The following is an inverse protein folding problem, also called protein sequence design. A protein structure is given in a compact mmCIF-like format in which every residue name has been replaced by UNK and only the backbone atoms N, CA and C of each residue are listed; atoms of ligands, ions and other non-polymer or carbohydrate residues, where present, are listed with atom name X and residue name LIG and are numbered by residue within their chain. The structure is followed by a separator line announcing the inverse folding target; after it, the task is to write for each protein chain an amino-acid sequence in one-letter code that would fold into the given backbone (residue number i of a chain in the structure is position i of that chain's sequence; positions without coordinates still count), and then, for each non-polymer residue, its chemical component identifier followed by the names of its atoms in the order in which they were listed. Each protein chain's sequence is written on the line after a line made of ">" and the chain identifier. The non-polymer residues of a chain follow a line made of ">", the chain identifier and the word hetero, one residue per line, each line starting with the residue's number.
data_IF_613026268410
#
_entry.id   IF_613026268410
#
_cell.length_a   1.000
_cell.length_b   1.000
_cell.length_c   1.000
_cell.angle_alpha   90.00
_cell.angle_beta   90.00
_cell.angle_gamma   90.00
#
_symmetry.space_group_name_H-M   'P 1'
#
loop_
_entity.id
_entity.type
_entity.pdbx_description
1 polymer ?
#
# COMPACT_ATOMS: atom_id res chain seq x y z
N UNK A 1 -3.61 4.36 18.91
CA UNK A 1 -4.82 4.35 19.15
C UNK A 1 -6.00 5.27 19.10
N UNK A 2 -5.50 6.67 19.93
CA UNK A 2 -6.81 7.58 20.20
C UNK A 2 -6.78 7.84 18.31
N UNK A 3 -5.68 8.45 17.68
CA UNK A 3 -5.70 8.91 16.10
C UNK A 3 -6.67 7.76 15.40
N UNK A 4 -6.19 6.73 15.52
CA UNK A 4 -7.01 5.69 14.82
C UNK A 4 -8.31 6.03 15.11
N UNK A 5 -8.71 5.44 16.12
CA UNK A 5 -10.19 5.48 16.53
C UNK A 5 -11.04 6.92 15.77
N UNK A 6 -10.12 8.37 16.14
CA UNK A 6 -10.54 9.81 15.55
C UNK A 6 -10.84 9.74 13.67
N UNK A 7 -9.73 9.19 13.13
CA UNK A 7 -9.69 8.21 11.82
C UNK A 7 -10.75 7.92 11.47
N UNK A 8 -11.13 6.75 12.20
CA UNK A 8 -11.78 5.81 11.99
C UNK A 8 -13.27 6.14 12.02
N UNK A 9 -13.87 7.39 12.81
CA UNK A 9 -15.06 7.98 13.00
C UNK A 9 -15.06 8.72 11.52
N UNK A 10 -14.02 10.07 11.11
CA UNK A 10 -13.74 10.84 10.43
C UNK A 10 -14.20 10.07 8.86
N UNK A 11 -13.60 9.00 8.82
CA UNK A 11 -13.87 8.27 7.50
C UNK A 11 -15.06 7.83 7.68
N UNK A 12 -15.92 7.42 8.59
CA UNK A 12 -17.33 6.94 8.38
C UNK A 12 -18.26 8.29 8.13
N UNK A 13 -17.90 9.59 8.33
CA UNK A 13 -18.81 10.59 7.33
C UNK A 13 -18.76 10.66 5.94
N UNK A 14 -18.08 9.68 5.08
CA UNK A 14 -18.37 9.22 4.26
C UNK A 14 -17.05 9.56 3.21
N UNK A 15 -16.70 8.94 2.18
CA UNK A 15 -15.69 9.24 0.90
C UNK A 15 -15.36 10.77 0.64
N UNK A 16 -15.94 11.26 0.36
CA UNK A 16 -15.61 13.03 -0.29
C UNK A 16 -15.14 13.43 0.88
N UNK A 17 -15.25 13.64 2.30
CA UNK A 17 -14.87 14.09 3.21
C UNK A 17 -13.65 13.64 3.79
N UNK A 18 -13.49 12.31 3.94
CA UNK A 18 -11.98 11.31 3.79
C UNK A 18 -11.42 11.57 2.92
N UNK A 19 -11.70 12.12 1.54
CA UNK A 19 -10.83 12.15 0.30
C UNK A 19 -10.04 13.50 0.79
N UNK A 20 -11.24 14.42 1.09
CA UNK A 20 -10.07 16.26 1.02
C UNK A 20 -9.33 16.47 2.13
N UNK A 21 -9.53 15.40 3.26
CA UNK A 21 -8.53 15.88 4.25
C UNK A 21 -7.57 14.34 4.17
N UNK A 22 -7.69 13.76 3.38
CA UNK A 22 -6.59 13.00 2.98
C UNK A 22 -5.64 13.64 1.68
N UNK A 23 -6.13 14.33 0.99
CA UNK A 23 -5.30 15.49 -0.14
C UNK A 23 -4.81 16.43 1.11
N UNK A 24 -5.39 17.20 1.71
CA UNK A 24 -4.58 18.16 2.35
C UNK A 24 -3.65 17.80 3.31
N UNK A 25 -3.80 16.13 3.90
CA UNK A 25 -2.67 16.02 4.65
C UNK A 25 -1.56 15.59 3.89
N UNK A 26 -1.81 15.25 2.42
CA UNK A 26 -1.30 14.73 1.63
C UNK A 26 -0.22 15.81 0.77
N UNK A 27 -1.02 17.10 0.60
CA UNK A 27 -0.37 18.20 0.08
C UNK A 27 0.53 19.17 0.64
N UNK A 28 -0.03 19.19 2.48
CA UNK A 28 0.90 19.88 3.46
C UNK A 28 2.40 18.59 3.64
N UNK A 29 2.30 17.43 3.39
CA UNK A 29 3.11 16.93 3.96
C UNK A 29 4.06 16.80 2.85
N UNK A 30 3.70 16.51 1.48
CA UNK A 30 4.85 16.79 0.07
C UNK A 30 5.13 18.48 -0.37
N UNK A 31 4.59 19.34 0.62
CA UNK A 31 4.85 20.94 0.35
C UNK A 31 6.23 20.45 1.62
N UNK A 32 5.98 20.33 2.73
CA UNK A 32 7.06 20.51 3.83
C UNK A 32 8.04 19.57 3.40
N UNK A 33 8.00 18.11 2.78
CA UNK A 33 8.96 18.05 2.14
C UNK A 33 10.00 18.52 1.40
N UNK A 34 9.07 19.55 0.49
CA UNK A 34 9.89 19.77 -0.39
C UNK A 34 10.68 21.26 0.10
N UNK A 35 10.08 21.99 0.58
CA UNK A 35 10.58 22.71 1.83
C UNK A 35 11.56 22.65 2.42
N UNK A 36 11.72 21.15 2.79
CA UNK A 36 12.76 20.69 4.23
C UNK A 36 13.83 20.77 3.38
N UNK A 37 14.02 19.81 2.15
CA UNK A 37 14.65 19.89 0.98
C UNK A 37 15.26 21.06 0.61
N UNK A 38 14.93 22.31 -0.21
CA UNK A 38 15.19 23.52 -0.37
C UNK A 38 16.03 24.48 1.00
N UNK A 39 15.12 24.26 1.65
CA UNK A 39 15.44 25.00 2.78
C UNK A 39 17.10 24.28 3.78
N UNK A 40 16.82 23.05 3.70
CA UNK A 40 18.12 22.46 3.77
C UNK A 40 19.75 22.57 3.13
N UNK A 41 18.84 22.83 1.56
CA UNK A 41 20.53 23.24 0.95
C UNK A 41 20.74 25.02 1.14
N UNK A 42 19.71 25.68 1.20
CA UNK A 42 20.40 26.99 1.50
C UNK A 42 20.65 27.37 2.38
N UNK A 43 19.66 27.31 3.90
CA UNK A 43 20.47 27.84 5.20
C UNK A 43 20.69 26.73 5.93
N UNK A 44 20.60 25.02 5.55
CA UNK A 44 21.15 24.32 6.44
C UNK A 44 22.91 24.14 6.63
N UNK A 45 23.23 23.22 7.61
CA UNK A 45 24.05 23.23 8.31
C UNK A 45 24.91 21.97 7.66
N UNK A 46 24.99 22.26 6.35
CA UNK A 46 25.83 20.30 5.79
C UNK A 46 26.66 20.75 5.26
N UNK A 47 27.96 19.58 5.76
CA UNK A 47 29.40 19.28 5.55
C UNK A 47 29.18 17.96 4.90
N UNK A 48 30.05 17.92 3.43
CA UNK A 48 30.35 16.93 2.28
C UNK A 48 31.58 16.24 2.93
N UNK A 49 32.01 16.86 3.79
CA UNK A 49 33.43 16.17 3.84
C UNK A 49 33.50 14.92 4.48
N UNK A 50 32.06 15.05 5.31
CA UNK A 50 31.33 13.71 6.26
C UNK A 50 31.19 12.50 5.27
N UNK A 51 31.00 12.76 4.26
CA UNK A 51 30.63 11.27 3.05
C UNK A 51 32.06 10.32 3.57
N UNK A 52 31.88 9.28 3.25
CA UNK A 52 32.71 8.15 3.50
C UNK A 52 32.98 7.58 1.98
N UNK A 53 34.30 7.45 1.37
CA UNK A 53 34.14 6.62 0.18
C UNK A 53 33.21 5.35 0.59
N UNK A 54 32.05 5.15 -0.65
CA UNK A 54 31.59 4.07 -0.79
C UNK A 54 32.14 3.21 -2.37
N UNK A 55 32.43 1.75 -1.86
CA UNK A 55 32.15 0.87 -3.05
C UNK A 55 30.74 0.42 -3.79
N UNK A 56 30.29 0.49 -4.64
CA UNK A 56 28.87 -0.32 -5.43
C UNK A 56 29.20 -1.53 -5.31
N UNK A 57 30.72 -2.26 -5.82
CA UNK A 57 30.55 -3.27 -5.49
C UNK A 57 31.76 -3.74 -4.38
N UNK A 58 30.89 -4.07 -3.32
CA UNK A 58 31.80 -4.59 -2.37
C UNK A 58 32.58 -5.73 -2.60
N UNK A 59 33.91 -5.69 -2.34
CA UNK A 59 34.81 -6.21 -2.19
C UNK A 59 35.22 -7.40 -1.66
N UNK A 60 34.40 -7.25 -0.29
CA UNK A 60 34.14 -8.90 0.88
C UNK A 60 32.73 -8.40 1.20
N UNK A 61 32.55 -9.82 1.54
CA UNK A 61 31.26 -10.49 1.89
C UNK A 61 30.44 -9.83 2.69
N UNK A 62 31.05 -9.28 4.07
CA UNK A 62 30.64 -8.54 4.92
C UNK A 62 30.11 -6.64 4.48
N UNK A 63 30.86 -6.21 3.45
CA UNK A 63 29.99 -4.88 2.54
C UNK A 63 28.87 -5.54 1.95
N UNK A 64 28.99 -6.73 1.15
CA UNK A 64 28.00 -7.31 0.89
C UNK A 64 26.57 -7.42 1.52
N UNK A 65 27.05 -7.44 2.89
CA UNK A 65 25.99 -7.83 3.99
C UNK A 65 25.20 -6.73 4.57
N UNK A 66 26.36 -5.56 4.56
CA UNK A 66 25.46 -4.12 5.14
C UNK A 66 24.59 -3.92 3.93
N UNK A 67 25.40 -4.03 2.54
CA UNK A 67 24.49 -3.24 1.22
C UNK A 67 23.22 -3.61 1.68
N UNK A 68 22.97 -5.06 1.66
CA UNK A 68 22.19 -6.01 1.64
C UNK A 68 21.30 -5.77 3.25
N UNK A 69 21.58 -5.68 4.28
CA UNK A 69 20.55 -5.47 5.24
C UNK A 69 20.21 -3.73 5.01
N UNK A 70 20.53 -2.53 4.89
CA UNK A 70 19.91 -1.88 4.38
C UNK A 70 18.74 -1.62 3.24
N UNK A 71 18.86 -2.65 2.34
CA UNK A 71 18.04 -2.61 0.78
C UNK A 71 16.59 -2.73 2.09
N UNK A 72 16.20 -3.72 3.18
CA UNK A 72 15.38 -3.93 3.88
C UNK A 72 14.56 -3.00 4.07
N UNK A 73 14.63 -1.68 5.11
CA UNK A 73 14.32 -0.75 6.11
C UNK A 73 14.25 0.15 5.06
N UNK A 74 14.95 0.16 3.43
CA UNK A 74 14.36 1.34 2.25
C UNK A 74 13.07 0.70 1.63
N UNK A 75 13.28 -0.83 0.85
CA UNK A 75 12.19 -1.23 0.67
C UNK A 75 10.72 -1.27 1.25
N UNK A 76 10.61 -1.03 3.01
CA UNK A 76 9.73 -0.81 3.56
C UNK A 76 9.67 0.70 3.78
N UNK A 77 10.46 1.62 3.41
CA UNK A 77 9.74 3.35 3.49
C UNK A 77 9.37 3.54 1.64
N UNK A 78 9.33 2.51 0.87
CA UNK A 78 8.65 2.63 -0.46
C UNK A 78 7.05 1.93 -0.53
N UNK A 79 6.73 1.01 1.00
CA UNK A 79 5.88 0.37 0.79
C UNK A 79 4.41 1.33 0.87
N UNK A 80 3.37 1.06 0.15
CA UNK A 80 2.00 1.38 0.20
C UNK A 80 1.83 2.26 -1.60
N UNK A 81 3.05 1.33 -2.17
CA UNK A 81 2.68 1.82 -3.98
C UNK A 81 1.40 1.15 -4.54
N UNK A 82 1.26 0.33 -3.98
CA UNK A 82 -0.03 -0.48 -4.32
C UNK A 82 -1.34 -0.19 -3.92
N UNK A 83 -1.56 0.67 -2.80
CA UNK A 83 -3.19 1.14 -2.37
C UNK A 83 -3.19 2.07 -3.62
N UNK A 84 -2.66 2.97 -4.63
CA UNK A 84 -3.13 3.82 -5.52
C UNK A 84 -4.58 2.58 -6.42
N UNK A 85 -3.93 1.15 -6.31
CA UNK A 85 -4.98 0.20 -7.40
C UNK A 85 -6.17 0.12 -6.43
N UNK A 86 -6.61 0.28 -5.21
CA UNK A 86 -7.72 0.18 -4.15
C UNK A 86 -8.25 1.12 -4.01
N UNK A 87 -8.45 2.64 -5.05
CA UNK A 87 -8.85 2.92 -5.50
C UNK A 87 -9.22 3.36 -6.82
N UNK A 88 -8.98 2.49 -7.84
CA UNK A 88 -9.08 2.23 -9.37
C UNK A 88 -10.33 2.13 -9.69
N UNK A 89 -11.26 1.73 -9.07
CA UNK A 89 -12.90 2.12 -8.90
C UNK A 89 -13.53 3.59 -9.35
N UNK A 90 -12.61 4.75 -8.29
CA UNK A 90 -13.09 5.70 -8.33
C UNK A 90 -12.18 6.87 -8.94
N UNK A 91 -11.17 5.95 -9.98
CA UNK A 91 -10.15 6.71 -10.61
C UNK A 91 -10.91 6.80 -12.38
N UNK A 92 -10.83 8.80 -12.46
CA UNK A 92 -11.00 8.32 -14.06
C UNK A 92 -10.26 7.73 -14.76
N UNK A 93 -10.59 7.14 -16.35
CA UNK A 93 -9.44 6.85 -17.04
C UNK A 93 -8.35 5.92 -16.36
N UNK A 94 -8.31 5.15 -15.66
CA UNK A 94 -7.68 4.06 -15.02
C UNK A 94 -6.57 3.48 -15.25
N UNK A 95 -6.74 2.75 -16.77
CA UNK A 95 -5.81 2.48 -17.28
C UNK A 95 -4.27 3.42 -17.60
N UNK A 96 -4.72 4.93 -17.58
CA UNK A 96 -3.35 5.39 -18.07
C UNK A 96 -3.48 6.66 -16.96
N UNK A 97 -4.18 6.41 -16.04
CA UNK A 97 -3.95 7.44 -14.93
C UNK A 97 -3.01 7.21 -13.87
N UNK A 98 -3.99 5.51 -13.24
CA UNK A 98 -2.79 5.02 -12.53
C UNK A 98 -2.06 4.63 -13.16
N UNK A 99 -1.59 4.25 -14.23
CA UNK A 99 -0.17 4.36 -14.56
C UNK A 99 0.64 5.54 -14.15
N UNK A 100 0.36 6.33 -14.80
CA UNK A 100 1.30 7.98 -14.64
C UNK A 100 1.01 8.26 -12.95
N UNK A 101 0.01 8.07 -12.39
CA UNK A 101 0.45 8.66 -10.93
C UNK A 101 1.19 7.58 -10.06
N UNK A 102 1.43 6.52 -10.43
CA UNK A 102 2.51 5.51 -9.91
C UNK A 102 3.85 6.06 -10.61
N UNK A 103 3.92 6.59 -11.71
CA UNK A 103 5.21 6.59 -11.92
C UNK A 103 5.68 8.13 -11.62
N UNK A 104 4.68 9.30 -11.40
CA UNK A 104 5.18 10.47 -11.22
C UNK A 104 5.18 10.33 -9.33
N UNK A 105 4.28 9.70 -8.89
CA UNK A 105 4.65 9.62 -7.57
C UNK A 105 5.47 8.96 -6.92
N UNK A 106 6.23 8.07 -7.30
CA UNK A 106 7.30 7.02 -7.09
C UNK A 106 9.08 7.88 -7.45
N UNK A 107 8.93 8.50 -8.71
CA UNK A 107 10.07 9.67 -9.37
C UNK A 107 9.98 10.81 -8.08
N UNK A 108 9.06 11.24 -7.55
CA UNK A 108 8.71 12.38 -6.80
C UNK A 108 9.33 11.87 -5.53
N UNK A 109 8.84 10.68 -4.86
CA UNK A 109 9.42 10.18 -3.32
C UNK A 109 10.79 9.61 -3.55
N UNK A 110 11.14 9.14 -4.79
CA UNK A 110 12.44 8.69 -4.67
C UNK A 110 13.73 10.07 -4.99
N UNK A 111 13.05 11.18 -5.41
CA UNK A 111 13.86 12.08 -5.82
C UNK A 111 14.17 12.94 -4.37
N UNK A 112 13.14 13.05 -3.57
CA UNK A 112 12.88 13.67 -2.24
C UNK A 112 13.88 12.51 -1.03
N UNK A 113 13.34 11.32 -0.95
CA UNK A 113 14.24 10.78 -0.28
C UNK A 113 15.80 10.45 -0.50
N UNK A 114 16.29 10.69 -1.69
CA UNK A 114 17.87 11.20 -1.90
C UNK A 114 18.36 11.84 -1.47
N UNK A 115 17.45 13.24 -1.44
CA UNK A 115 17.64 14.67 -1.49
C UNK A 115 17.78 14.55 0.35
N UNK A 116 16.73 13.89 0.80
CA UNK A 116 16.76 14.17 2.48
C UNK A 116 17.70 13.25 3.48
N UNK A 117 17.85 11.83 2.42
CA UNK A 117 18.67 11.35 2.67
C UNK A 117 20.68 11.69 2.83
N UNK A 118 20.71 12.48 1.50
CA UNK A 118 21.85 13.71 1.61
C UNK A 118 22.35 14.54 2.71
N UNK A 119 20.89 15.07 2.91
CA UNK A 119 21.11 16.08 4.30
C UNK A 119 21.69 14.99 5.33
N UNK A 120 20.38 14.20 5.57
CA UNK A 120 20.87 13.89 7.11
C UNK A 120 22.12 13.26 7.14
N UNK A 121 23.37 12.42 6.09
CA UNK A 121 24.23 12.15 6.39
C UNK A 121 25.31 13.55 6.39
N UNK A 122 25.22 14.76 5.58
CA UNK A 122 26.11 15.67 5.49
C UNK A 122 25.30 16.41 7.15
N UNK A 123 24.48 16.29 7.19
CA UNK A 123 24.38 17.14 9.36
C UNK A 123 25.18 16.62 10.09
N UNK A 124 25.19 15.55 10.60
CA UNK A 124 25.54 14.62 11.67
C UNK A 124 26.26 13.79 11.20
N UNK A 125 27.52 13.71 12.35
CA UNK A 125 28.42 12.24 12.33
C UNK A 125 27.18 11.05 12.49
N UNK A 126 27.77 9.87 11.86
CA UNK A 126 27.51 8.68 11.54
C UNK A 126 26.62 8.33 12.83
N UNK A 127 27.54 7.97 13.68
CA UNK A 127 27.59 7.63 15.43
C UNK A 127 26.31 8.37 16.05
N UNK A 128 25.43 9.60 15.42
CA UNK A 128 24.55 10.15 15.94
C UNK A 128 23.92 9.57 15.36
N UNK A 129 24.02 9.08 14.56
CA UNK A 129 22.55 9.20 12.55
C UNK A 129 22.49 7.42 13.18
N UNK A 130 21.76 6.77 14.84
CA UNK A 130 21.44 5.71 14.80
C UNK A 130 20.09 5.63 15.80
N UNK A 131 19.41 4.58 15.78
CA UNK A 131 17.84 4.58 16.27
C UNK A 131 17.13 5.21 15.42
N UNK A 132 15.46 4.97 16.48
CA UNK A 132 14.81 6.00 16.01
C UNK A 132 14.08 7.16 15.94
N UNK A 133 15.48 8.14 16.35
CA UNK A 133 15.24 9.56 15.90
C UNK A 133 16.06 10.42 15.13
N UNK A 134 16.72 9.68 14.14
CA UNK A 134 17.18 9.60 13.26
C UNK A 134 17.29 11.00 12.48
N UNK A 135 15.78 11.18 12.15
CA UNK A 135 15.22 12.64 11.40
C UNK A 135 15.41 14.00 12.70
N UNK A 136 14.93 13.62 13.78
CA UNK A 136 14.87 14.94 14.74
C UNK A 136 16.79 15.39 15.17
N UNK A 137 17.18 13.90 15.04
CA UNK A 137 18.55 14.66 15.50
C UNK A 137 19.53 15.57 14.34
N UNK A 138 19.15 14.37 12.84
CA UNK A 138 19.69 15.30 11.60
C UNK A 138 19.22 16.88 11.53
N UNK A 139 17.62 16.91 11.71
CA UNK A 139 16.98 18.37 11.63
C UNK A 139 17.88 19.26 12.87
N UNK A 140 18.32 18.90 13.91
CA UNK A 140 18.56 20.00 15.15
C UNK A 140 20.04 19.86 14.25
N UNK A 141 20.80 18.89 13.93
CA UNK A 141 22.07 19.23 13.52
C UNK A 141 21.98 20.28 12.25
N UNK A 142 21.21 20.36 11.47
CA UNK A 142 21.13 20.83 9.98
C UNK A 142 20.49 22.50 10.80
N UNK A 143 19.57 22.38 11.59
CA UNK A 143 18.88 23.47 11.60
C UNK A 143 18.67 24.21 12.55
N UNK A 144 19.65 23.75 13.91
CA UNK A 144 19.28 23.83 15.02
C UNK A 144 18.36 23.80 16.06
N UNK A 145 17.76 23.41 17.30
CA UNK A 145 16.99 23.40 18.16
C UNK A 145 15.75 23.68 17.74
N UNK A 146 15.79 25.16 17.68
CA UNK A 146 14.12 25.60 17.94
C UNK A 146 13.44 25.21 16.60
N UNK A 147 14.22 25.16 15.26
CA UNK A 147 13.59 24.47 14.32
C UNK A 147 12.83 23.21 13.87
N UNK A 148 14.01 22.33 14.86
CA UNK A 148 13.37 20.79 15.21
C UNK A 148 12.11 20.48 16.13
N UNK A 149 12.20 21.84 16.61
CA UNK A 149 10.54 21.67 17.41
C UNK A 149 9.41 21.48 15.79
N UNK A 150 9.87 22.55 15.47
CA UNK A 150 8.73 22.77 14.15
C UNK A 150 8.72 21.62 13.26
N UNK A 151 10.12 21.03 12.89
CA UNK A 151 10.05 19.80 12.11
C UNK A 151 9.52 18.46 12.58
N UNK A 152 9.64 18.28 14.28
CA UNK A 152 8.87 17.41 14.86
C UNK A 152 7.33 16.78 14.63
N UNK A 153 6.75 18.48 14.82
CA UNK A 153 5.77 18.70 14.52
C UNK A 153 4.71 18.28 13.61
N UNK A 154 5.65 18.55 12.69
CA UNK A 154 5.33 18.47 11.03
C UNK A 154 5.81 17.15 10.53
N UNK A 155 6.35 15.98 11.42
CA UNK A 155 6.86 14.53 11.33
C UNK A 155 5.19 14.16 11.87
N UNK A 156 5.17 14.52 13.10
CA UNK A 156 3.96 14.32 13.53
C UNK A 156 2.70 14.20 13.16
N UNK A 157 2.68 15.29 12.10
CA UNK A 157 1.11 15.56 11.29
C UNK A 157 1.42 15.09 10.20
N UNK A 158 2.59 14.21 9.78
CA UNK A 158 2.75 13.56 8.12
C UNK A 158 2.45 12.20 8.96
N UNK A 159 2.66 11.45 10.13
CA UNK A 159 2.05 10.36 10.72
C UNK A 159 0.58 9.99 10.74
N UNK A 160 -0.23 11.58 10.99
CA UNK A 160 -1.43 11.43 11.06
C UNK A 160 -2.55 11.06 9.89
N UNK A 161 -1.71 11.87 8.86
CA UNK A 161 -2.09 11.66 7.53
C UNK A 161 -2.11 10.57 6.76
N UNK A 162 -0.66 9.69 6.85
CA UNK A 162 -0.42 8.33 6.87
C UNK A 162 -1.61 6.75 7.43
N UNK A 163 -2.13 7.49 8.61
CA UNK A 163 -3.15 6.39 9.38
C UNK A 163 -4.31 7.02 8.61
N UNK A 164 -4.44 8.20 7.93
CA UNK A 164 -5.97 8.27 7.32
C UNK A 164 -6.17 7.46 6.26
N UNK A 165 -4.85 7.50 5.44
CA UNK A 165 -4.59 6.66 4.09
C UNK A 165 -4.88 5.50 4.30
N UNK A 166 -3.88 4.86 5.40
CA UNK A 166 -4.70 3.13 5.32
C UNK A 166 -5.50 3.01 6.26
N UNK A 167 -6.42 3.43 7.03
CA UNK A 167 -7.87 3.35 7.21
C UNK A 167 -8.93 3.26 5.94
N UNK A 168 -8.28 4.46 4.82
CA UNK A 168 -9.23 4.77 3.59
C UNK A 168 -8.52 2.93 3.20
N UNK A 169 -7.50 3.15 2.52
CA UNK A 169 -7.13 1.76 1.90
C UNK A 169 -7.24 0.58 2.21
N UNK A 170 -7.40 0.72 3.13
CA UNK A 170 -7.57 -1.56 4.26
C UNK A 170 -8.89 -1.94 4.19
N UNK A 171 -10.01 -0.60 4.35
CA UNK A 171 -11.77 -0.67 4.85
C UNK A 171 -12.24 -1.47 2.96
N UNK A 172 -11.37 -0.58 2.09
CA UNK A 172 -11.77 -1.54 0.97
C UNK A 172 -11.43 -2.61 0.31
N UNK A 173 -10.25 -3.37 1.10
CA UNK A 173 -9.68 -4.32 0.72
C UNK A 173 -11.00 -5.91 1.23
N UNK A 174 -11.05 -5.04 2.39
CA UNK A 174 -12.60 -5.83 3.53
C UNK A 174 -13.92 -5.93 2.70
N UNK A 175 -13.74 -4.91 2.54
CA UNK A 175 -15.22 -4.56 1.65
C UNK A 175 -15.10 -4.99 0.02
N UNK A 176 -14.47 -5.05 -0.21
CA UNK A 176 -14.43 -5.97 -1.79
C UNK A 176 -14.46 -7.73 -1.32
N UNK A 177 -13.27 -8.01 -0.44
CA UNK A 177 -13.16 -9.45 -0.63
C UNK A 177 -14.99 -9.93 -0.13
N UNK A 178 -15.66 -9.15 1.06
CA UNK A 178 -16.88 -9.42 1.43
C UNK A 178 -18.06 -9.55 0.15
N UNK A 179 -17.45 -8.50 -0.78
CA UNK A 179 -18.67 -8.14 -1.90
C UNK A 179 -18.35 -9.39 -2.99
N UNK A 180 -16.83 -9.92 -3.17
CA UNK A 180 -17.25 -10.70 -3.74
C UNK A 180 -17.08 -12.53 -3.11
N UNK A 181 -17.99 -12.71 -2.02
CA UNK A 181 -18.10 -13.36 -0.71
C UNK A 181 -16.99 -13.90 -0.38
N UNK A 182 -15.69 -13.86 -0.62
CA UNK A 182 -14.49 -14.47 -0.03
C UNK A 182 -14.19 -13.79 1.74
N UNK A 183 -15.05 -13.28 2.40
CA UNK A 183 -15.20 -13.05 3.32
C UNK A 183 -16.53 -12.55 4.34
N UNK A 184 -17.33 -12.17 5.49
CA UNK A 184 -17.75 -11.91 5.93
C UNK A 184 -18.90 -10.92 5.20
N UNK A 185 -20.25 -11.71 4.76
CA UNK A 185 -20.98 -10.75 4.19
C UNK A 185 -21.03 -9.50 4.74
N UNK A 186 -21.43 -9.15 6.29
CA UNK A 186 -21.51 -7.86 6.79
C UNK A 186 -21.02 -7.27 6.95
N UNK A 187 -19.43 -7.28 6.05
CA UNK A 187 -18.11 -6.28 6.06
C UNK A 187 -18.67 -5.81 4.39
N UNK A 188 -19.32 -6.12 3.75
CA UNK A 188 -19.82 -5.46 2.03
C UNK A 188 -21.23 -4.23 2.60
N UNK A 189 -21.24 -4.21 3.45
CA UNK A 189 -22.69 -3.56 3.86
C UNK A 189 -21.93 -1.74 3.87
N UNK A 190 -22.43 -0.97 2.93
CA UNK A 190 -22.54 0.33 2.57
C UNK A 190 -23.37 1.17 4.14
N UNK A 191 -22.90 2.32 4.20
CA UNK A 191 -24.01 3.12 4.99
C UNK A 191 -24.79 3.51 4.59
N UNK A 192 -26.26 3.99 4.38
CA UNK A 192 -27.65 4.05 3.54
C UNK A 192 -27.08 5.37 3.24
N UNK A 193 -26.46 6.53 4.30
CA UNK A 193 -26.38 8.09 3.90
C UNK A 193 -24.85 8.29 3.35
N UNK A 194 -23.65 7.75 3.69
CA UNK A 194 -22.78 8.31 3.63
C UNK A 194 -21.77 7.78 2.50
N UNK A 195 -23.06 6.16 2.18
CA UNK A 195 -21.71 5.37 1.02
C UNK A 195 -20.24 4.60 1.79
N UNK A 196 -19.94 4.78 2.80
CA UNK A 196 -18.97 4.47 3.27
C UNK A 196 -18.83 2.88 3.58
N UNK A 197 -18.48 2.08 3.80
CA UNK A 197 -18.44 0.52 4.22
C UNK A 197 -17.61 0.48 5.65
N UNK A 198 -18.85 0.87 6.43
CA UNK A 198 -18.41 1.09 7.73
C UNK A 198 -18.22 -0.23 8.75
N UNK A 199 -18.58 -1.32 8.28
CA UNK A 199 -18.34 -2.52 9.07
C UNK A 199 -16.83 -2.81 8.86
N UNK A 200 -16.85 -2.62 7.76
CA UNK A 200 -14.64 -2.90 7.42
C UNK A 200 -14.26 -1.78 8.31
N UNK A 201 -14.37 -0.48 8.00
CA UNK A 201 -14.14 0.57 9.48
C UNK A 201 -13.65 -0.09 9.93
N UNK A 202 -15.15 -0.75 11.12
CA UNK A 202 -14.74 -1.12 12.36
C UNK A 202 -13.79 -2.77 12.94
N UNK A 203 -13.93 -3.31 11.89
CA UNK A 203 -13.40 -4.27 11.96
C UNK A 203 -11.93 -4.00 12.06
N UNK A 204 -10.95 -2.99 10.59
CA UNK A 204 -10.15 -2.43 10.51
C UNK A 204 -9.30 -2.21 11.94
N UNK A 205 -10.26 -1.11 12.51
CA UNK A 205 -9.90 -0.26 13.66
C UNK A 205 -9.96 -1.29 14.93
N UNK A 206 -10.76 -2.28 15.05
CA UNK A 206 -10.39 -3.52 16.00
C UNK A 206 -9.24 -3.99 16.35
N UNK A 207 -8.81 -4.39 14.88
CA UNK A 207 -7.12 -5.02 14.99
C UNK A 207 -6.61 -4.01 15.06
N UNK A 208 -6.75 -3.25 14.73
CA UNK A 208 -5.48 -2.14 14.51
C UNK A 208 -5.10 -1.77 16.24
N UNK A 209 -6.13 -1.32 16.69
CA UNK A 209 -5.79 -1.34 17.85
C UNK A 209 -5.45 -2.48 18.85
N UNK A 210 -5.43 -3.85 18.36
CA UNK A 210 -4.61 -4.61 18.91
C UNK A 210 -3.50 -4.94 18.84
N UNK A 211 -3.19 -3.98 17.99
CA UNK A 211 -1.71 -4.15 17.44
C UNK A 211 -1.16 -3.09 17.49
N UNK A 212 -1.77 -2.29 18.36
CA UNK A 212 -0.52 -1.48 19.47
C UNK A 212 0.05 -1.64 20.54
N UNK A 213 -0.63 -3.21 20.80
CA UNK A 213 -0.31 -4.11 21.99
C UNK A 213 1.30 -4.31 21.80
N UNK A 214 1.59 -4.89 20.29
CA UNK A 214 2.75 -4.94 19.89
C UNK A 214 4.02 -4.31 19.85
N UNK A 215 4.93 -4.53 20.99
CA UNK A 215 6.20 -3.71 21.16
C UNK A 215 7.29 -3.42 20.33
N UNK A 216 7.56 -4.35 19.56
CA UNK A 216 8.60 -4.37 18.81
C UNK A 216 8.04 -4.08 17.17
N UNK A 217 8.49 -2.78 17.31
CA UNK A 217 8.03 -2.27 15.59
C UNK A 217 9.08 -2.59 14.29
N UNK A 218 10.17 -3.09 14.51
CA UNK A 218 10.93 -3.59 13.64
C UNK A 218 10.87 -4.79 13.48
N UNK A 219 10.31 -5.80 13.97
CA UNK A 219 9.76 -7.14 13.53
C UNK A 219 8.81 -7.10 12.42
N UNK A 220 7.56 -6.12 12.86
CA UNK A 220 6.22 -6.02 12.39
C UNK A 220 6.63 -5.14 11.12
N UNK A 221 8.19 -4.59 10.82
CA UNK A 221 8.30 -4.14 9.48
C UNK A 221 8.65 -5.24 8.84
N UNK A 222 9.27 -6.22 8.97
CA UNK A 222 10.02 -6.99 8.39
C UNK A 222 9.02 -7.94 8.10
N UNK A 223 8.07 -8.06 8.53
CA UNK A 223 6.99 -9.02 8.89
C UNK A 223 6.22 -8.76 7.43
N UNK A 224 5.92 -7.19 7.33
CA UNK A 224 4.86 -6.82 6.24
C UNK A 224 5.37 -6.64 5.02
N UNK A 225 6.77 -6.54 4.83
CA UNK A 225 7.71 -6.54 4.20
C UNK A 225 7.92 -7.43 3.14
N UNK A 226 7.95 -9.05 3.90
CA UNK A 226 7.76 -9.84 3.86
C UNK A 226 6.13 -10.40 2.90
N UNK A 227 5.45 -10.70 3.40
CA UNK A 227 4.37 -10.32 3.16
C UNK A 227 3.98 -9.88 1.71
N UNK A 228 4.17 -8.94 1.98
CA UNK A 228 3.85 -7.85 0.92
C UNK A 228 4.65 -8.06 -0.20
N UNK A 229 5.89 -8.26 -0.18
CA UNK A 229 6.76 -8.68 -1.48
C UNK A 229 6.57 -10.30 -1.79
N UNK A 230 6.21 -11.10 -1.40
CA UNK A 230 5.83 -12.14 -1.43
C UNK A 230 4.44 -12.09 -2.67
N UNK A 231 3.51 -11.15 -1.96
CA UNK A 231 1.62 -11.36 -2.46
C UNK A 231 2.08 -11.04 -4.46
N UNK A 232 3.31 -9.45 -3.74
CA UNK A 232 3.26 -8.66 -5.08
C UNK A 232 4.27 -9.49 -6.38
N UNK A 233 4.84 -10.65 -5.68
CA UNK A 233 5.37 -10.91 -6.95
C UNK A 233 4.76 -12.28 -7.25
N UNK A 234 4.04 -12.95 -6.95
CA UNK A 234 2.83 -13.74 -7.12
C UNK A 234 1.48 -12.75 -7.96
N UNK A 235 1.58 -11.39 -7.65
CA UNK A 235 0.40 -10.48 -8.55
C UNK A 235 1.20 -10.44 -10.14
N UNK A 236 2.26 -10.24 -9.60
CA UNK A 236 2.83 -9.46 -10.95
C UNK A 236 3.25 -10.88 -12.02
N UNK A 237 3.15 -12.11 -11.73
CA UNK A 237 3.19 -13.37 -12.43
C UNK A 237 1.82 -13.06 -13.56
N UNK A 238 1.20 -12.81 -12.84
CA UNK A 238 -0.54 -12.92 -13.36
C UNK A 238 -0.43 -12.97 -14.79
N UNK A 239 0.01 -11.45 -15.39
CA UNK A 239 -0.03 -11.14 -16.79
C UNK A 239 0.63 -11.83 -17.41
N UNK A 240 1.88 -12.41 -16.97
CA UNK A 240 2.46 -13.45 -17.98
C UNK A 240 1.61 -14.68 -17.93
N UNK A 241 1.32 -15.34 -17.41
CA UNK A 241 0.27 -16.68 -16.98
C UNK A 241 -0.88 -16.35 -18.34
N UNK A 242 -1.81 -14.69 -17.98
CA UNK A 242 -2.93 -14.31 -18.73
C UNK A 242 -2.01 -14.55 -20.27
N UNK A 243 -1.30 -14.27 -20.69
CA UNK A 243 -1.14 -14.13 -21.89
C UNK A 243 -0.76 -15.97 -22.57
N UNK A 244 -0.08 -16.30 -21.74
CA UNK A 244 0.17 -18.04 -21.84
C UNK A 244 -1.67 -18.43 -22.12
N UNK A 245 -2.75 -17.79 -21.88
CA UNK A 245 -4.03 -18.76 -21.84
C UNK A 245 -4.46 -17.58 -22.89
N UNK A 246 -3.48 -17.04 -23.64
CA UNK A 246 -4.09 -15.97 -24.60
C UNK A 246 -5.91 -15.04 -24.45
N UNK A 247 -5.49 -14.58 -23.50
CA UNK A 247 -6.25 -13.17 -23.03
C UNK A 247 -5.44 -11.82 -23.58
N UNK A 248 -6.37 -11.34 -23.79
CA UNK A 248 -5.96 -9.96 -24.75
C UNK A 248 -6.16 -8.83 -23.28
N UNK A 249 -4.64 -8.41 -22.91
CA UNK A 249 -4.74 -7.76 -22.25
C UNK A 249 -5.11 -6.20 -23.11
N UNK A 250 -5.54 -4.84 -22.04
CA UNK A 250 -5.85 -3.97 -22.56
C UNK A 250 -4.70 -2.96 -22.54
N UNK A 251 -4.15 -3.24 -21.76
CA UNK A 251 -2.77 -2.21 -21.60
C UNK A 251 -1.35 -3.07 -21.29
N UNK A 252 -0.42 -2.84 -21.50
CA UNK A 252 0.99 -3.00 -21.44
C UNK A 252 1.98 -2.18 -20.94
N UNK A 253 2.39 -2.19 -19.62
CA UNK A 253 3.80 -1.50 -19.59
C UNK A 253 5.28 -1.50 -20.15
N UNK A 254 5.52 -0.05 -20.42
CA UNK A 254 6.46 -0.24 -21.35
C UNK A 254 8.03 -1.05 -20.76
N UNK A 255 8.73 -1.61 -21.45
CA UNK A 255 9.60 -2.50 -21.37
C UNK A 255 9.16 -4.15 -20.93
N UNK A 256 7.42 -4.26 -20.94
CA UNK A 256 6.96 -5.83 -20.93
C UNK A 256 7.65 -6.71 -21.79
N UNK A 257 7.88 -8.32 -21.37
CA UNK A 257 8.10 -8.54 -20.02
C UNK A 257 8.93 -8.37 -19.21
N UNK A 258 10.05 -8.14 -19.80
CA UNK A 258 11.55 -7.98 -19.26
C UNK A 258 11.61 -6.86 -17.95
N UNK A 259 10.39 -5.85 -17.78
CA UNK A 259 10.27 -5.54 -16.42
C UNK A 259 9.64 -6.08 -15.77
N UNK A 260 8.62 -6.67 -15.83
CA UNK A 260 8.14 -7.41 -15.11
C UNK A 260 8.55 -8.86 -14.15
N UNK A 261 10.38 -9.47 -15.28
CA UNK A 261 11.27 -10.51 -14.59
C UNK A 261 11.83 -9.51 -13.63
N UNK A 262 12.47 -8.42 -13.95
CA UNK A 262 13.33 -7.68 -13.04
C UNK A 262 12.90 -7.44 -11.73
N UNK A 263 11.82 -6.93 -11.59
CA UNK A 263 10.69 -6.57 -10.28
C UNK A 263 10.58 -8.05 -9.65
N UNK A 264 10.21 -9.08 -10.25
CA UNK A 264 10.14 -10.22 -9.15
C UNK A 264 11.21 -10.69 -8.84
N UNK A 265 12.42 -10.92 -9.91
CA UNK A 265 13.97 -10.91 -9.53
C UNK A 265 14.39 -10.11 -8.13
N UNK A 266 14.33 -8.77 -8.46
CA UNK A 266 14.43 -7.72 -7.32
C UNK A 266 14.02 -7.88 -5.56
N UNK A 267 12.12 -8.55 -6.10
CA UNK A 267 11.54 -8.67 -4.78
C UNK A 267 11.95 -10.29 -4.05
N UNK A 268 12.10 -11.17 -5.13
CA UNK A 268 13.55 -12.57 -4.87
C UNK A 268 14.15 -12.36 -3.94
N UNK A 269 14.92 -11.55 -4.23
CA UNK A 269 16.37 -11.59 -3.97
C UNK A 269 16.17 -10.75 -2.52
N UNK A 270 14.92 -9.52 -2.18
CA UNK A 270 14.97 -8.91 -1.09
C UNK A 270 14.84 -10.16 -0.09
N UNK A 271 13.65 -10.70 -0.20
CA UNK A 271 13.20 -12.07 0.29
C UNK A 271 14.12 -12.81 0.94
N UNK A 272 14.85 -13.51 -0.08
CA UNK A 272 16.39 -14.19 0.44
C UNK A 272 17.11 -13.69 1.13
N UNK A 273 17.01 -12.24 0.95
CA UNK A 273 18.06 -11.44 2.53
C UNK A 273 17.46 -10.94 3.35
N UNK A 274 15.85 -10.72 3.01
CA UNK A 274 15.10 -10.92 4.29
C UNK A 274 15.69 -12.34 5.25
N UNK A 275 15.14 -14.13 4.35
CA UNK A 275 15.50 -14.84 5.16
C UNK A 275 16.73 -15.36 5.88
N UNK A 276 17.78 -14.86 4.89
CA UNK A 276 19.25 -14.91 5.47
C UNK A 276 19.27 -13.92 6.62
N UNK A 277 18.95 -12.80 6.83
CA UNK A 277 19.45 -12.01 8.31
C UNK A 277 17.86 -12.12 9.40
N UNK A 278 16.84 -12.42 9.31
CA UNK A 278 15.90 -12.35 9.93
C UNK A 278 14.95 -13.39 9.73
N UNK A 279 15.68 -14.66 9.66
CA UNK A 279 14.64 -15.96 9.16
C UNK A 279 13.23 -15.61 10.07
N UNK A 280 13.18 -15.51 11.17
CA UNK A 280 11.94 -15.89 11.95
C UNK A 280 10.70 -14.78 11.72
N UNK A 281 10.97 -13.15 11.47
CA UNK A 281 10.66 -12.73 10.89
C UNK A 281 9.86 -13.10 9.65
N UNK A 282 10.69 -13.45 8.52
CA UNK A 282 10.20 -13.96 7.43
C UNK A 282 9.45 -15.11 7.16
N UNK A 283 9.76 -15.99 8.08
CA UNK A 283 9.09 -17.14 8.35
C UNK A 283 7.61 -16.66 8.90
N UNK A 284 7.17 -15.67 9.67
CA UNK A 284 6.29 -15.45 10.41
C UNK A 284 5.39 -14.66 8.91
N UNK A 285 5.93 -13.26 8.23
CA UNK A 285 5.82 -13.06 6.92
C UNK A 285 5.15 -13.88 6.06
N UNK A 286 5.82 -14.95 5.92
CA UNK A 286 5.33 -16.32 4.36
C UNK A 286 3.93 -17.00 5.29
N UNK A 287 4.16 -17.17 6.85
CA UNK A 287 3.20 -18.14 7.35
C UNK A 287 1.42 -17.29 7.35
N UNK A 288 2.13 -16.26 7.38
CA UNK A 288 0.56 -15.29 7.40
C UNK A 288 0.09 -15.05 6.45
N UNK A 289 0.85 -14.88 4.99
CA UNK A 289 0.48 -15.20 4.22
C UNK A 289 -0.30 -16.13 3.56
N UNK A 290 0.66 -17.40 3.57
CA UNK A 290 -0.19 -18.92 3.39
C UNK A 290 -1.40 -19.10 4.47
N UNK A 291 -0.90 -18.64 5.36
CA UNK A 291 -2.77 -18.57 5.93
C UNK A 291 -4.12 -18.01 5.30
N UNK A 292 -3.90 -17.05 4.33
CA UNK A 292 -4.75 -16.84 3.35
C UNK A 292 -5.02 -18.25 2.07
N UNK A 293 -4.31 -18.88 2.23
CA UNK A 293 -4.84 -19.90 1.43
C UNK A 293 -5.80 -20.90 2.00
N UNK A 294 -6.09 -21.69 3.57
CA UNK A 294 -7.18 -22.35 4.05
C UNK A 294 -8.68 -21.86 4.31
N UNK A 295 -7.95 -20.29 4.61
CA UNK A 295 -9.23 -19.61 4.34
C UNK A 295 -9.90 -19.03 3.07
N UNK A 296 -9.31 -19.02 2.34
CA UNK A 296 -9.92 -18.69 1.11
C UNK A 296 -10.55 -19.93 0.39
N UNK A 297 -10.10 -21.29 0.82
CA UNK A 297 -10.64 -22.34 0.60
C UNK A 297 -12.14 -22.56 1.47
N UNK A 298 -12.20 -21.98 2.65
CA UNK A 298 -13.27 -21.75 4.05
C UNK A 298 -14.37 -21.41 3.25
N UNK A 299 -14.17 -19.86 3.14
CA UNK A 299 -15.12 -19.68 2.72
C UNK A 299 -15.24 -19.47 0.98
N UNK A 300 -14.42 -20.15 0.29
CA UNK A 300 -15.50 -21.03 -0.82
C UNK A 300 -15.93 -22.03 -1.19
N UNK A 301 -15.78 -22.78 0.10
CA UNK A 301 -16.59 -24.27 0.76
C UNK A 301 -18.29 -23.31 1.13
N UNK A 302 -18.12 -22.10 1.75
CA UNK A 302 -19.31 -21.62 2.58
C UNK A 302 -20.00 -21.17 1.43
N UNK A 303 -19.76 -20.38 0.25
CA UNK A 303 -20.69 -19.73 -1.00
C UNK A 303 -21.39 -20.46 -1.70
N UNK A 304 -20.84 -22.25 -1.94
CA UNK A 304 -20.97 -22.89 -2.46
C UNK A 304 -22.52 -23.81 -1.98
N UNK A 305 -22.73 -23.56 -0.26
CA UNK A 305 -23.37 -24.10 0.53
C UNK A 305 -24.31 -23.11 0.17
N UNK A 306 -24.62 -21.53 0.48
CA UNK A 306 -25.69 -20.95 0.38
C UNK A 306 -26.28 -20.40 -0.99
N UNK A 307 -25.40 -20.72 -2.29
CA UNK A 307 -26.11 -20.99 -3.68
C UNK A 307 -26.84 -22.27 -3.97
N UNK A 308 -26.42 -23.35 -3.48
CA UNK A 308 -27.83 -24.46 -3.25
C UNK A 308 -28.83 -24.49 -2.45
N UNK A 309 -29.14 -23.49 -1.69
CA UNK A 309 -30.06 -23.35 -0.34
C UNK A 309 -31.54 -21.91 -1.25
N UNK A 310 -30.92 -21.29 -2.47
CA UNK A 310 -31.90 -20.65 -3.30
C UNK A 310 -33.32 -21.59 -3.85
N UNK A 311 -33.90 -21.56 -3.18
CA UNK A 311 -35.34 -22.83 -3.57
C UNK A 311 -35.79 -22.36 -5.02
N UNK A 312 -36.55 -23.68 -5.27
CA UNK A 312 -36.86 -23.74 -6.89
C UNK A 312 -37.57 -23.09 -7.45
N UNK A 313 -37.28 -22.24 -8.42
CA UNK A 313 -37.63 -21.21 -9.22
C UNK A 313 -39.53 -21.37 -9.45
N UNK A 314 -40.55 -21.37 -8.70
CA UNK A 314 -41.55 -20.96 -8.98
C UNK A 314 -42.17 -19.58 -9.65
N UNK A 315 -42.92 -19.83 -10.55
CA UNK A 315 -42.68 -19.04 -11.55
C UNK A 315 -43.27 -17.78 -11.09
N UNK A 316 -43.08 -16.67 -11.86
CA UNK A 316 -44.20 -15.14 -11.46
C UNK A 316 -42.81 -14.29 -10.68
N UNK A 317 -42.62 -13.56 -10.95
CA UNK A 317 -42.20 -11.75 -10.82
C UNK A 317 -40.61 -11.43 -10.67
N UNK A 318 -40.26 -11.19 -11.88
CA UNK A 318 -38.87 -11.04 -12.49
C UNK A 318 -39.30 -9.26 -12.95
N UNK A 319 -39.36 -8.34 -11.96
CA UNK A 319 -39.42 -6.94 -11.91
C UNK A 319 -39.85 -6.68 -10.90
N UNK A 320 -38.24 -6.17 -10.69
CA UNK A 320 -38.29 -5.16 -9.34
C UNK A 320 -36.42 -5.03 -8.90
N UNK A 321 -36.63 -3.85 -9.50
CA UNK A 321 -35.45 -3.21 -9.21
C UNK A 321 -34.30 -3.31 -8.55
N UNK A 322 -32.58 -3.06 -9.09
CA UNK A 322 -31.54 -3.22 -8.54
C UNK A 322 -31.20 -1.67 -8.99
N UNK A 323 -31.48 -0.28 -7.74
CA UNK A 323 -30.98 0.99 -8.20
C UNK A 323 -29.40 0.94 -8.17
N UNK A 324 -28.95 1.11 -9.50
CA UNK A 324 -27.98 0.95 -9.94
C UNK A 324 -26.65 2.18 -8.93
N UNK A 325 -25.82 1.91 -8.38
CA UNK A 325 -24.80 3.14 -7.98
C UNK A 325 -23.78 3.44 -8.52
N UNK A 326 -24.02 3.45 -9.91
CA UNK A 326 -23.16 4.34 -10.68
C UNK A 326 -23.83 5.38 -11.41
N UNK A 327 -23.11 7.25 -11.29
CA UNK A 327 -23.70 8.02 -11.85
C UNK A 327 -23.24 7.83 -13.55
N UNK A 328 -24.53 7.85 -14.25
CA UNK A 328 -24.59 7.45 -15.42
C UNK A 328 -24.59 6.44 -16.63
N UNK A 329 -25.69 5.64 -16.94
CA UNK A 329 -25.72 4.75 -17.90
C UNK A 329 -24.53 4.16 -18.62
N UNK A 330 -23.78 3.44 -18.06
CA UNK A 330 -23.36 1.97 -18.93
C UNK A 330 -24.05 0.86 -18.46
N UNK A 331 -24.46 -0.16 -19.27
CA UNK A 331 -24.61 -1.31 -19.25
C UNK A 331 -23.94 -2.22 -18.65
N UNK A 332 -23.37 -2.51 -17.58
CA UNK A 332 -22.79 -3.64 -17.29
C UNK A 332 -23.10 -4.99 -17.43
N UNK A 333 -22.09 -5.66 -17.71
CA UNK A 333 -22.82 -6.93 -18.15
C UNK A 333 -23.20 -7.89 -16.74
N UNK A 334 -24.31 -8.42 -16.87
CA UNK A 334 -24.81 -9.30 -15.88
C UNK A 334 -24.40 -10.56 -16.28
N UNK A 335 -23.83 -11.58 -15.19
CA UNK A 335 -23.18 -13.04 -15.62
C UNK A 335 -24.13 -13.90 -15.38
N UNK A 336 -25.81 -13.94 -16.63
CA UNK A 336 -26.19 -14.50 -16.50
C UNK A 336 -26.11 -15.52 -17.80
N UNK A 337 -26.40 -16.88 -16.98
CA UNK A 337 -25.12 -18.40 -17.56
C UNK A 337 -25.24 -18.56 -18.90
N UNK A 338 -25.02 -19.18 -19.21
CA UNK A 338 -24.89 -19.57 -21.34
C UNK A 338 -25.11 -19.14 -22.12
N UNK A 339 -24.37 -18.10 -22.46
CA UNK A 339 -24.24 -17.58 -24.01
C UNK A 339 -23.23 -18.06 -24.97
N UNK A 340 -23.73 -18.76 -26.13
CA UNK A 340 -22.82 -19.34 -27.01
C UNK A 340 -22.01 -18.02 -27.84
N UNK A 341 -20.99 -17.89 -27.96
CA UNK A 341 -19.87 -17.15 -28.63
C UNK A 341 -20.50 -16.87 -30.13
N UNK A 342 -21.38 -16.88 -30.78
CA UNK A 342 -22.04 -16.38 -32.16
C UNK A 342 -22.76 -15.37 -32.68
N UNK A 343 -23.14 -14.65 -31.31
CA UNK A 343 -24.05 -12.95 -31.71
C UNK A 343 -22.79 -11.90 -30.59
N UNK A 344 -22.22 -11.30 -31.46
CA UNK A 344 -22.18 -10.07 -31.12
C UNK A 344 -21.18 -9.16 -32.65
N UNK A 345 -21.65 -8.35 -33.60
CA UNK A 345 -20.79 -7.64 -34.58
C UNK A 345 -20.41 -6.18 -33.73
N UNK A 346 -19.05 -6.03 -33.01
CA UNK A 346 -18.60 -4.50 -32.93
C UNK A 346 -18.58 -4.04 -31.95
#
# INVERSE_FOLDING_TARGET
>A
MCAILLFTIINFFGISTASRIQNLFTSVKILGLVSFVILGFIIGNYDTSRFRPFSLLPSSLGGMELLLAGVIPVTYSYLGWNMITYVAEEVKNPDRNIYKAVLYSCALVTILYIFINFLFLSSAPISELSGDKIGITASSFLFGPKATIFITAFICWAFLGSISAYIIGGSRIYFAMARDGFFFSNMAKLHPKHKSPYMSLLFQCGYACLFCFVKEIESLLYLITCSTLLLATITSYTPILFEKKHYKLKFRIPGYPYTTYLYIASNVGIIATLLWNKPTEAFWGIGFTLLSVPMYYYFKATQVSTAKVSIPLGSESSELLTTSLLPENEPVPVVSGNRNPSEFPF
#
